data_IF_413554252290
#
_entry.id   IF_413554252290
#
_cell.length_a   1.000
_cell.length_b   1.000
_cell.length_c   1.000
_cell.angle_alpha   90.00
_cell.angle_beta   90.00
_cell.angle_gamma   90.00
#
_symmetry.space_group_name_H-M   'P 1'
#
loop_
_entity.id
_entity.type
_entity.pdbx_description
1 polymer ?
#
# COMPACT_ATOMS: atom_id res chain seq x y z
N UNK A 1 -12.40 -13.16 -12.78
CA UNK A 1 -13.29 -13.05 -10.94
C UNK A 1 -13.75 -12.13 -11.14
N UNK A 2 -15.20 -11.44 -10.80
CA UNK A 2 -16.13 -10.23 -11.27
C UNK A 2 -16.62 -9.68 -10.08
N UNK A 3 -17.18 -8.84 -9.79
CA UNK A 3 -18.61 -8.34 -9.16
C UNK A 3 -17.29 -8.41 -7.88
N UNK A 4 -18.35 -8.89 -6.36
CA UNK A 4 -18.07 -8.49 -5.20
C UNK A 4 -16.81 -9.40 -4.86
N UNK A 5 -16.34 -10.65 -5.48
CA UNK A 5 -15.53 -11.06 -5.31
C UNK A 5 -14.44 -10.47 -5.89
N UNK A 6 -14.26 -9.61 -7.16
CA UNK A 6 -13.36 -8.74 -7.44
C UNK A 6 -12.90 -7.74 -6.65
N UNK A 7 -13.74 -7.09 -6.26
CA UNK A 7 -13.77 -6.16 -5.12
C UNK A 7 -13.08 -6.65 -3.93
N UNK A 8 -13.51 -7.79 -3.26
CA UNK A 8 -12.80 -7.61 -1.78
C UNK A 8 -11.17 -8.42 -2.29
N UNK A 9 -11.06 -9.35 -3.25
CA UNK A 9 -9.77 -9.37 -3.67
C UNK A 9 -8.94 -8.10 -4.03
N UNK A 10 -9.16 -7.32 -4.46
CA UNK A 10 -8.88 -5.89 -4.60
C UNK A 10 -8.29 -5.44 -3.45
N UNK A 11 -9.56 -4.72 -2.19
CA UNK A 11 -9.30 -4.50 -0.83
C UNK A 11 -8.18 -5.50 -0.02
N UNK A 12 -8.63 -6.40 -0.34
CA UNK A 12 -7.16 -7.37 0.70
C UNK A 12 -5.74 -6.96 -0.11
N UNK A 13 -5.68 -6.76 -1.44
CA UNK A 13 -4.46 -6.79 -2.08
C UNK A 13 -4.08 -5.67 -1.34
N UNK A 14 -4.74 -4.22 -1.41
CA UNK A 14 -4.29 -2.80 -1.06
C UNK A 14 -3.89 -2.87 0.25
N UNK A 15 -4.36 -3.46 1.10
CA UNK A 15 -4.68 -3.54 2.68
C UNK A 15 -3.19 -4.41 2.73
N UNK A 16 -2.40 -5.54 1.88
CA UNK A 16 -1.43 -6.34 2.12
C UNK A 16 0.43 -5.16 2.23
N UNK A 17 0.38 -5.07 3.07
CA UNK A 17 1.70 -4.26 3.49
C UNK A 17 2.57 -4.87 4.17
N UNK A 18 2.36 -5.82 5.01
CA UNK A 18 3.55 -6.30 5.85
C UNK A 18 3.48 -8.29 5.40
N UNK A 19 4.43 -8.53 5.44
CA UNK A 19 5.09 -9.90 5.28
C UNK A 19 4.57 -11.19 5.68
N UNK A 20 3.84 -10.70 6.97
CA UNK A 20 2.95 -11.57 7.78
C UNK A 20 1.31 -11.75 7.40
N UNK A 21 0.83 -11.44 6.35
CA UNK A 21 0.02 -11.09 5.92
C UNK A 21 -0.10 -12.35 4.50
N UNK A 22 1.04 -12.81 4.33
CA UNK A 22 1.54 -13.52 3.25
C UNK A 22 2.11 -15.32 3.82
N UNK A 23 2.20 -16.55 3.00
CA UNK A 23 1.80 -17.70 3.71
C UNK A 23 3.59 -17.81 3.65
N UNK A 24 4.44 -18.35 4.32
CA UNK A 24 5.77 -18.51 4.37
C UNK A 24 6.57 -18.80 3.41
N UNK A 25 5.89 -19.07 1.71
CA UNK A 25 6.35 -19.60 0.74
C UNK A 25 6.35 -18.81 -0.09
N UNK A 26 6.08 -17.77 0.45
CA UNK A 26 5.78 -16.59 -1.14
C UNK A 26 7.55 -15.84 -0.66
N UNK A 27 7.60 -15.04 -1.83
CA UNK A 27 9.01 -14.66 -2.10
C UNK A 27 8.66 -12.80 -1.24
N UNK A 28 9.38 -12.82 -0.68
CA UNK A 28 9.69 -11.40 -0.17
C UNK A 28 10.18 -10.56 -1.26
N UNK A 29 11.04 -11.00 -1.96
CA UNK A 29 11.71 -10.18 -3.27
C UNK A 29 10.72 -9.85 -4.31
N UNK A 30 9.61 -10.43 -4.68
CA UNK A 30 9.04 -10.42 -5.76
C UNK A 30 7.77 -9.73 -5.57
N UNK A 31 7.56 -8.58 -5.88
CA UNK A 31 6.08 -7.71 -6.12
C UNK A 31 4.86 -8.81 -6.27
N UNK A 32 3.91 -8.99 -5.31
CA UNK A 32 2.63 -9.19 -5.37
C UNK A 32 1.68 -8.34 -6.63
N UNK A 33 1.20 -8.64 -7.87
CA UNK A 33 0.67 -8.10 -8.36
C UNK A 33 -0.47 -8.11 -9.26
N UNK A 34 -2.15 -7.49 -8.89
CA UNK A 34 -3.26 -8.13 -9.07
C UNK A 34 -3.45 -6.90 -10.21
N UNK A 35 -3.83 -7.41 -11.54
CA UNK A 35 -4.24 -6.49 -12.54
C UNK A 35 -5.87 -6.38 -12.43
N UNK A 36 -6.75 -5.60 -11.78
CA UNK A 36 -7.59 -5.31 -11.95
C UNK A 36 -8.35 -3.90 -11.97
N UNK A 37 -9.57 -3.83 -12.01
CA UNK A 37 -10.07 -2.41 -12.75
C UNK A 37 -11.96 -2.51 -11.68
N UNK A 38 -12.13 -1.40 -11.13
CA UNK A 38 -13.26 -1.11 -10.48
C UNK A 38 -14.10 -0.43 -10.91
N UNK A 39 -15.50 -0.23 -11.24
CA UNK A 39 -16.48 1.01 -11.09
C UNK A 39 -17.18 0.98 -10.77
N UNK A 40 -17.71 2.00 -9.65
CA UNK A 40 -18.11 2.94 -9.07
C UNK A 40 -19.21 3.56 -9.34
N UNK A 41 -20.63 3.77 -9.41
CA UNK A 41 -22.09 4.88 -9.51
C UNK A 41 -21.61 5.48 -8.36
N UNK A 42 -21.35 6.88 -8.72
CA UNK A 42 -21.25 7.86 -7.76
C UNK A 42 -21.82 9.34 -7.78
N UNK A 43 -22.04 9.65 -7.01
CA UNK A 43 -22.61 11.07 -7.03
C UNK A 43 -21.66 11.73 -7.49
N UNK A 44 -21.54 13.13 -7.45
CA UNK A 44 -20.33 14.10 -7.70
C UNK A 44 -20.15 14.38 -6.21
N UNK A 45 -20.75 14.79 -5.35
CA UNK A 45 -20.24 14.82 -3.63
C UNK A 45 -19.31 13.89 -3.41
N UNK A 46 -19.96 12.48 -3.88
CA UNK A 46 -19.55 11.08 -2.62
C UNK A 46 -18.19 10.87 -3.81
N UNK A 47 -17.99 11.22 -5.44
CA UNK A 47 -16.81 11.16 -6.26
C UNK A 47 -15.80 12.45 -5.66
N UNK A 48 -16.07 13.97 -5.56
CA UNK A 48 -15.11 14.74 -4.87
C UNK A 48 -14.50 14.06 -3.74
N UNK A 49 -15.19 13.74 -2.57
CA UNK A 49 -14.60 12.93 -1.24
C UNK A 49 -13.46 12.27 -1.46
N UNK A 50 -14.08 11.25 -2.50
CA UNK A 50 -13.31 9.82 -3.04
C UNK A 50 -11.80 10.59 -3.16
N UNK A 51 -12.04 11.45 -4.47
CA UNK A 51 -10.75 11.56 -4.96
C UNK A 51 -9.67 11.87 -4.05
N UNK A 52 -10.64 13.15 -2.63
CA UNK A 52 -9.60 13.87 -1.81
C UNK A 52 -8.82 12.69 -1.38
N UNK A 53 -9.19 11.67 -0.85
CA UNK A 53 -8.90 10.77 -0.16
C UNK A 53 -7.68 9.46 -0.78
N UNK A 54 -8.20 9.68 -2.15
CA UNK A 54 -7.19 9.03 -2.93
C UNK A 54 -5.62 9.89 -3.26
N UNK A 55 -5.82 11.26 -2.74
CA UNK A 55 -5.05 12.16 -3.08
C UNK A 55 -3.97 12.40 -2.01
N UNK A 56 -5.06 12.34 -0.71
CA UNK A 56 -4.01 12.41 0.48
C UNK A 56 -3.50 10.80 0.96
N UNK A 57 -3.89 9.46 0.18
CA UNK A 57 -3.27 8.46 0.75
C UNK A 57 -1.80 8.14 -0.33
N UNK A 58 -1.69 8.83 -1.49
CA UNK A 58 -0.60 8.74 -2.13
C UNK A 58 -0.14 9.54 -1.77
N UNK A 59 0.15 11.25 -0.97
CA UNK A 59 0.60 12.15 -0.76
C UNK A 59 1.75 11.76 0.58
N UNK A 60 0.57 10.73 1.53
CA UNK A 60 1.08 10.41 2.76
C UNK A 60 2.60 8.98 1.80
N UNK A 61 1.90 8.62 1.55
CA UNK A 61 2.67 6.89 0.48
C UNK A 61 3.99 7.65 0.38
N UNK A 62 4.28 8.88 -0.78
CA UNK A 62 5.07 9.83 -1.12
C UNK A 62 6.26 10.53 0.55
N UNK A 63 5.47 11.16 0.87
CA UNK A 63 6.07 11.41 2.36
C UNK A 63 6.96 9.84 3.17
N UNK A 64 6.52 9.17 3.44
CA UNK A 64 6.96 8.30 3.83
C UNK A 64 7.93 7.49 3.16
N UNK A 65 7.94 8.02 2.04
CA UNK A 65 9.09 7.74 0.95
C UNK A 65 10.13 8.66 1.40
N UNK A 66 10.29 9.82 1.30
CA UNK A 66 10.89 10.73 1.31
C UNK A 66 11.70 10.91 2.80
N UNK A 67 10.26 10.70 4.18
CA UNK A 67 11.07 9.96 5.33
C UNK A 67 12.43 9.04 5.75
N UNK A 68 11.68 8.23 4.64
CA UNK A 68 13.15 7.10 4.56
C UNK A 68 13.92 7.19 3.52
N UNK A 69 14.25 8.12 2.71
CA UNK A 69 15.24 8.03 1.43
C UNK A 69 16.10 9.22 2.12
N UNK A 70 15.14 10.97 2.60
CA UNK A 70 15.79 12.01 2.74
C UNK A 70 15.97 12.40 3.97
N UNK A 71 15.18 12.16 4.46
CA UNK A 71 14.86 12.65 6.17
C UNK A 71 15.40 12.16 7.36
N UNK A 72 15.86 10.93 7.09
CA UNK A 72 16.24 10.16 7.98
C UNK A 72 17.93 9.86 8.16
N UNK A 73 19.01 10.83 7.32
CA UNK A 73 20.33 10.06 7.48
C UNK A 73 20.42 9.32 7.22
N UNK A 74 19.37 8.20 6.93
CA UNK A 74 20.38 6.54 6.67
C UNK A 74 20.69 6.13 5.59
N UNK A 75 21.67 5.85 5.56
CA UNK A 75 22.50 4.68 3.95
C UNK A 75 21.64 4.44 3.67
N UNK A 76 21.64 3.79 2.47
CA UNK A 76 21.18 2.61 1.75
C UNK A 76 21.15 1.87 2.40
N UNK A 77 22.07 1.05 2.48
CA UNK A 77 22.30 -0.12 3.08
C UNK A 77 21.63 -0.43 4.51
N UNK A 78 21.50 0.57 5.25
CA UNK A 78 20.67 0.53 6.51
C UNK A 78 19.27 0.92 6.65
N UNK A 79 18.75 0.96 5.81
CA UNK A 79 17.49 1.43 5.08
C UNK A 79 16.43 0.10 5.70
N UNK A 80 16.92 -1.14 5.11
CA UNK A 80 15.73 -2.00 5.87
C UNK A 80 16.16 -2.61 6.98
N UNK A 81 17.09 -2.82 7.95
CA UNK A 81 17.29 -2.97 8.99
C UNK A 81 16.69 -1.52 10.23
N UNK A 82 16.92 -0.65 9.75
CA UNK A 82 15.76 0.35 10.19
C UNK A 82 14.18 0.66 10.43
N UNK A 83 13.82 0.53 8.83
CA UNK A 83 12.26 0.30 8.64
C UNK A 83 11.68 -1.09 9.34
N UNK A 84 12.70 -2.03 9.08
CA UNK A 84 12.29 -3.17 9.79
C UNK A 84 11.94 -3.21 11.51
N UNK A 85 13.15 -2.42 12.29
CA UNK A 85 12.77 -2.73 13.56
C UNK A 85 11.97 -1.59 14.08
N UNK A 86 11.14 -0.21 13.32
CA UNK A 86 10.40 0.15 13.66
C UNK A 86 8.93 -0.36 12.90
N UNK A 87 8.78 -0.73 12.03
CA UNK A 87 7.58 -0.99 11.62
C UNK A 87 7.00 -2.83 11.79
N UNK A 88 8.25 -3.50 12.25
CA UNK A 88 7.79 -4.66 13.02
C UNK A 88 6.94 -5.02 14.59
N UNK A 89 6.93 -3.88 14.96
CA UNK A 89 6.20 -3.55 16.23
C UNK A 89 4.69 -3.08 16.42
N UNK A 90 3.99 -2.96 15.41
CA UNK A 90 3.03 -2.43 15.18
C UNK A 90 1.82 -3.51 14.69
#
# INVERSE_FOLDING_TARGET
>A
MTGKDALNLALTNYNRLFIHDSLQHISNKTAIRLPVSLFFNLSVENYLGIKQQLETINQLKTELKNIVTHQSGIKKEQRFEFIHQHSYMA
#
